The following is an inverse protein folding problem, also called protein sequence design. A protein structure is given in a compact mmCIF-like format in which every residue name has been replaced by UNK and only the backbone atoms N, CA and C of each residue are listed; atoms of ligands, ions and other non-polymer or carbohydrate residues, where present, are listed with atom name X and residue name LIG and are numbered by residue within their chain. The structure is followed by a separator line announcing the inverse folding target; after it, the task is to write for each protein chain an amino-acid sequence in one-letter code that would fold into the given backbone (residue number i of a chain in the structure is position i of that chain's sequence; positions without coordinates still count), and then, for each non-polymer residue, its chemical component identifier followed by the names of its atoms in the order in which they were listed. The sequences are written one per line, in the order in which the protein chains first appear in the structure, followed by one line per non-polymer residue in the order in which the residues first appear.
data_IF_161689357954
#
_entry.id   IF_161689357954
#
_cell.length_a   1.000
_cell.length_b   1.000
_cell.length_c   1.000
_cell.angle_alpha   90.00
_cell.angle_beta   90.00
_cell.angle_gamma   90.00
#
_symmetry.space_group_name_H-M   'P 1'
#
loop_
_entity.id
_entity.type
_entity.pdbx_description
1 polymer ?
#
# COMPACT_ATOMS: atom_id res chain seq x y z
N UNK A 1 15.72 21.66 -18.77
CA UNK A 1 16.32 20.56 -17.80
C UNK A 1 15.38 19.36 -16.88
N UNK A 2 15.37 18.70 -16.80
CA UNK A 2 15.09 17.32 -16.21
C UNK A 2 15.08 16.76 -14.87
N UNK A 3 14.49 17.38 -14.16
CA UNK A 3 14.39 16.48 -12.62
C UNK A 3 14.51 14.82 -12.44
N UNK A 4 15.89 14.95 -11.51
CA UNK A 4 16.50 13.27 -11.30
C UNK A 4 15.76 12.98 -10.08
N UNK A 5 15.29 11.86 -9.83
CA UNK A 5 15.10 11.26 -8.73
C UNK A 5 15.05 9.81 -8.39
N UNK A 6 15.47 9.90 -6.76
CA UNK A 6 15.48 8.36 -6.22
C UNK A 6 14.26 8.01 -5.87
N UNK A 7 14.09 6.91 -5.67
CA UNK A 7 12.74 6.16 -5.09
C UNK A 7 13.37 5.40 -4.74
N UNK A 8 12.69 4.87 -3.21
CA UNK A 8 13.42 3.72 -2.32
C UNK A 8 12.62 3.49 -1.79
N UNK A 9 12.42 1.99 -2.14
CA UNK A 9 11.15 0.97 -0.92
C UNK A 9 11.68 -0.14 -0.65
N UNK A 10 11.93 -0.54 1.05
CA UNK A 10 12.43 -1.61 1.64
C UNK A 10 11.05 -2.02 2.09
N UNK A 11 11.53 -3.36 1.54
CA UNK A 11 10.40 -4.72 2.07
C UNK A 11 10.85 -5.35 2.95
N UNK A 12 10.14 -6.57 3.08
CA UNK A 12 10.72 -7.02 4.57
C UNK A 12 11.94 -8.10 4.14
N UNK A 13 11.83 -8.77 2.82
CA UNK A 13 13.43 -9.20 2.07
C UNK A 13 14.19 -8.76 0.84
N UNK A 14 14.00 -7.52 0.59
CA UNK A 14 14.54 -6.71 -0.33
C UNK A 14 14.37 -5.12 -0.37
N UNK A 15 15.18 -4.59 -0.87
CA UNK A 15 14.97 -3.15 -1.13
C UNK A 15 15.11 -2.61 -2.51
N UNK A 16 13.99 -2.43 -2.81
CA UNK A 16 13.96 -1.95 -4.62
C UNK A 16 14.12 -0.07 -4.55
N UNK A 17 14.83 -0.13 -5.37
CA UNK A 17 15.09 1.28 -5.89
C UNK A 17 15.04 1.31 -7.50
N UNK A 18 14.87 2.63 -7.69
CA UNK A 18 15.11 3.36 -9.37
C UNK A 18 15.04 4.90 -9.03
N UNK A 19 15.97 5.16 -10.29
CA UNK A 19 16.27 6.68 -10.69
C UNK A 19 15.49 6.70 -11.91
N UNK A 20 14.52 7.87 -11.92
CA UNK A 20 13.87 8.57 -12.89
C UNK A 20 14.36 9.71 -13.06
N UNK A 21 14.50 10.00 -14.59
CA UNK A 21 14.57 11.58 -14.89
C UNK A 21 13.04 12.08 -15.65
N UNK A 22 12.72 12.56 -15.08
CA UNK A 22 10.84 13.07 -15.15
C UNK A 22 10.32 11.97 -14.94
N UNK A 23 9.57 11.93 -16.38
CA UNK A 23 8.84 10.25 -15.98
C UNK A 23 9.68 9.25 -16.87
N UNK A 24 10.56 9.46 -17.35
CA UNK A 24 11.64 8.43 -18.08
C UNK A 24 12.09 7.74 -16.59
N UNK A 25 12.40 6.31 -16.85
CA UNK A 25 13.13 5.43 -15.57
C UNK A 25 14.37 5.24 -16.25
N UNK A 26 15.48 5.73 -15.68
CA UNK A 26 17.06 5.36 -16.13
C UNK A 26 17.52 4.48 -15.61
N UNK A 27 16.89 3.73 -14.38
CA UNK A 27 17.38 2.09 -14.11
C UNK A 27 16.43 1.62 -12.79
N UNK A 28 16.11 0.67 -12.62
CA UNK A 28 15.73 0.09 -11.59
C UNK A 28 16.64 -1.40 -10.88
N UNK A 29 16.04 -1.56 -9.74
CA UNK A 29 17.42 -2.54 -9.04
C UNK A 29 16.46 -3.01 -8.10
N UNK A 30 16.75 -4.59 -7.90
CA UNK A 30 16.38 -5.06 -6.61
C UNK A 30 17.39 -5.67 -6.03
N UNK A 31 17.48 -5.13 -4.10
CA UNK A 31 18.44 -5.80 -3.94
C UNK A 31 17.67 -6.44 -2.69
N UNK A 32 18.21 -8.39 -2.87
CA UNK A 32 17.32 -9.17 -1.77
C UNK A 32 18.28 -9.20 -0.86
N UNK A 33 17.59 -9.40 0.15
CA UNK A 33 18.62 -9.52 1.50
C UNK A 33 17.96 -11.26 1.82
N UNK A 34 19.65 -11.72 2.24
CA UNK A 34 19.18 -13.42 2.22
C UNK A 34 18.65 -13.38 3.60
N UNK A 35 17.89 -14.59 4.61
CA UNK A 35 17.27 -14.76 5.81
C UNK A 35 18.74 -14.70 6.86
N UNK A 36 19.65 -15.33 6.36
CA UNK A 36 21.01 -15.11 6.93
C UNK A 36 21.63 -13.62 7.23
N UNK A 37 21.33 -13.03 6.20
CA UNK A 37 21.84 -11.71 6.54
C UNK A 37 21.01 -10.84 7.18
N UNK A 38 19.58 -11.26 7.04
CA UNK A 38 18.54 -10.43 8.36
C UNK A 38 18.28 -11.03 9.21
N UNK A 39 18.49 -12.13 9.82
CA UNK A 39 18.65 -12.87 11.22
C UNK A 39 19.54 -12.26 12.03
N UNK A 40 20.20 -11.44 11.54
CA UNK A 40 21.94 -10.98 12.34
C UNK A 40 21.34 -9.66 13.40
N UNK A 41 19.99 -9.29 12.82
CA UNK A 41 19.54 -7.32 13.58
C UNK A 41 18.55 -8.28 14.43
N UNK A 42 18.34 -7.84 15.65
CA UNK A 42 17.03 -7.96 16.69
C UNK A 42 16.41 -6.96 16.19
N UNK A 43 16.45 -5.69 15.75
CA UNK A 43 15.26 -5.37 15.37
C UNK A 43 15.22 -4.81 13.81
N UNK A 44 13.77 -4.34 13.36
CA UNK A 44 14.18 -3.80 11.68
C UNK A 44 14.81 -2.80 11.57
N UNK A 45 14.92 -2.00 12.73
CA UNK A 45 15.33 -0.53 12.40
C UNK A 45 16.98 -0.53 12.60
N UNK A 46 17.69 -1.92 13.42
CA UNK A 46 19.11 -2.19 13.16
C UNK A 46 19.44 -2.43 11.61
N UNK A 47 18.81 -2.55 10.91
CA UNK A 47 19.38 -2.86 9.00
C UNK A 47 19.27 -1.68 8.58
N UNK A 48 18.95 -0.66 9.26
CA UNK A 48 19.22 0.65 8.16
C UNK A 48 20.73 0.59 8.03
N UNK A 49 21.50 0.92 8.48
CA UNK A 49 22.82 1.13 7.49
C UNK A 49 23.50 -0.29 6.45
N UNK A 50 23.11 -1.28 7.12
CA UNK A 50 23.59 -2.18 5.87
C UNK A 50 22.61 -2.13 4.54
N UNK A 51 21.25 -1.36 4.74
CA UNK A 51 20.38 -1.24 3.89
C UNK A 51 21.00 0.11 2.87
N UNK A 52 21.36 1.56 3.91
CA UNK A 52 21.72 2.60 2.95
C UNK A 52 22.92 2.06 1.96
N UNK A 53 23.78 1.23 2.43
CA UNK A 53 24.93 0.99 1.95
C UNK A 53 24.91 0.18 0.69
N UNK A 54 24.07 -0.94 0.34
CA UNK A 54 23.64 -1.79 -0.03
C UNK A 54 22.54 -0.53 -1.71
N UNK A 55 21.91 0.85 -1.11
CA UNK A 55 21.19 1.33 -1.55
C UNK A 55 22.77 2.25 -2.43
N UNK A 56 23.60 2.66 -1.97
CA UNK A 56 24.63 3.29 -2.36
C UNK A 56 25.53 2.57 -3.22
N UNK A 57 25.91 1.05 -3.09
CA UNK A 57 26.69 0.50 -3.87
C UNK A 57 25.74 0.14 -5.13
N UNK A 58 24.73 -0.12 -5.29
CA UNK A 58 23.75 -0.31 -6.08
C UNK A 58 23.45 0.55 -7.00
N UNK A 59 23.26 2.08 -6.49
CA UNK A 59 23.70 3.38 -7.32
C UNK A 59 25.05 3.34 -8.38
N UNK A 60 26.20 3.01 -7.56
CA UNK A 60 27.52 3.41 -7.99
C UNK A 60 27.72 2.07 -8.72
N UNK A 61 27.04 0.57 -9.13
CA UNK A 61 27.06 -0.17 -9.85
C UNK A 61 26.87 -0.49 -11.31
N UNK A 62 25.99 0.73 -10.89
CA UNK A 62 24.84 1.15 -12.05
C UNK A 62 25.47 2.66 -13.06
N UNK A 63 26.34 2.84 -12.69
CA UNK A 63 27.28 3.97 -13.25
C UNK A 63 26.58 5.03 -12.85
N UNK A 64 25.85 5.76 -11.88
CA UNK A 64 24.93 6.52 -11.37
C UNK A 64 25.61 7.77 -10.19
N UNK A 65 25.98 8.84 -10.89
CA UNK A 65 26.66 9.71 -9.73
C UNK A 65 25.36 10.41 -9.00
N UNK A 66 25.14 10.58 -7.69
CA UNK A 66 24.33 10.68 -6.48
C UNK A 66 24.43 12.46 -6.94
N UNK A 67 25.62 13.13 -6.88
CA UNK A 67 25.18 14.54 -6.64
C UNK A 67 24.65 14.59 -7.85
N UNK A 68 23.89 14.54 -9.13
CA UNK A 68 23.21 14.67 -9.86
C UNK A 68 21.92 14.37 -9.40
N UNK A 69 21.20 14.10 -8.66
CA UNK A 69 19.97 14.02 -7.63
C UNK A 69 19.32 15.34 -7.31
N UNK A 70 17.94 15.45 -8.11
CA UNK A 70 17.41 17.05 -7.21
C UNK A 70 16.34 17.00 -6.32
N UNK A 71 15.91 15.30 -5.83
CA UNK A 71 15.09 15.08 -4.93
C UNK A 71 15.42 13.17 -4.35
N UNK A 72 15.10 13.22 -3.24
CA UNK A 72 15.02 11.83 -3.13
C UNK A 72 13.19 11.26 -2.34
N UNK A 73 12.77 10.25 -2.41
CA UNK A 73 11.69 9.79 -1.99
C UNK A 73 11.81 8.24 -1.48
N UNK A 74 11.17 8.32 -0.12
CA UNK A 74 11.22 7.19 0.35
C UNK A 74 9.55 6.83 0.43
N UNK A 75 9.46 5.86 0.59
CA UNK A 75 8.29 4.65 0.78
C UNK A 75 8.14 5.31 2.24
N UNK A 76 6.73 5.78 2.78
CA UNK A 76 5.95 6.59 3.71
C UNK A 76 6.25 6.10 5.17
N UNK A 77 6.58 5.11 5.13
CA UNK A 77 6.55 4.04 6.70
C UNK A 77 5.14 3.66 7.48
N UNK A 78 5.17 3.45 8.77
CA UNK A 78 3.64 3.32 9.05
C UNK A 78 4.04 4.74 10.54
N UNK A 79 3.54 5.51 9.53
CA UNK A 79 3.13 6.67 10.45
C UNK A 79 2.02 6.88 11.58
N UNK A 80 1.81 8.05 12.64
CA UNK A 80 0.54 7.71 12.78
C UNK A 80 -0.47 8.34 11.63
N UNK A 81 -1.72 8.67 12.19
CA UNK A 81 -2.80 9.09 10.60
C UNK A 81 -2.52 10.30 10.08
N UNK A 82 -1.89 10.37 8.90
CA UNK A 82 -1.50 11.33 7.96
C UNK A 82 -2.55 11.80 7.06
N UNK A 83 -1.83 13.26 5.58
CA UNK A 83 -3.09 13.16 5.09
C UNK A 83 -2.48 12.74 3.71
N UNK A 84 -2.75 12.46 2.49
CA UNK A 84 -2.50 12.02 1.11
C UNK A 84 -1.05 13.08 1.05
N UNK A 85 -0.36 12.69 0.06
CA UNK A 85 0.51 13.40 -0.62
C UNK A 85 2.07 13.44 0.05
N UNK A 86 2.75 14.47 -0.53
CA UNK A 86 3.80 14.59 0.00
C UNK A 86 4.38 14.97 1.27
N UNK A 87 5.26 14.61 2.35
CA UNK A 87 5.68 15.28 3.29
C UNK A 87 7.21 15.30 3.45
N UNK A 88 8.10 16.25 3.38
CA UNK A 88 9.21 16.57 3.72
C UNK A 88 10.10 15.77 4.90
N UNK A 89 11.15 15.15 4.76
CA UNK A 89 11.19 14.52 5.50
C UNK A 89 12.16 15.35 6.90
N UNK A 90 11.91 15.39 7.98
CA UNK A 90 12.43 16.10 9.11
C UNK A 90 12.60 15.52 10.13
N UNK A 91 13.61 15.69 11.09
CA UNK A 91 13.94 14.92 12.44
C UNK A 91 12.82 14.62 13.21
N UNK A 92 11.95 14.96 13.22
CA UNK A 92 10.27 14.09 13.97
C UNK A 92 10.25 13.62 13.45
N UNK A 93 10.07 13.32 12.26
CA UNK A 93 9.28 11.61 11.40
C UNK A 93 10.58 11.03 11.69
N UNK A 94 11.92 11.43 11.50
CA UNK A 94 12.99 10.16 11.86
C UNK A 94 13.00 9.74 13.20
N UNK A 95 13.04 10.31 13.68
CA UNK A 95 12.87 9.72 15.77
C UNK A 95 11.78 9.27 15.67
N UNK A 96 10.67 9.63 14.53
CA UNK A 96 9.27 8.39 15.20
C UNK A 96 9.21 7.44 14.49
N UNK A 97 9.95 7.18 13.42
CA UNK A 97 10.39 5.98 12.43
C UNK A 97 11.57 5.28 13.12
N UNK A 98 12.53 5.73 13.92
CA UNK A 98 13.57 5.08 14.23
C UNK A 98 13.50 4.52 15.84
N UNK A 99 12.80 5.50 16.57
CA UNK A 99 12.81 5.50 18.26
C UNK A 99 11.69 5.08 19.16
N UNK A 100 10.50 5.79 18.25
CA UNK A 100 9.16 5.44 18.65
C UNK A 100 8.18 4.85 17.67
N UNK A 101 8.24 3.94 16.67
CA UNK A 101 7.39 3.05 15.72
C UNK A 101 6.40 3.02 16.19
N UNK A 102 5.27 2.66 15.60
CA UNK A 102 3.84 2.45 16.18
C UNK A 102 4.00 1.18 15.77
N UNK A 103 4.69 0.52 14.66
CA UNK A 103 4.52 -0.96 13.99
C UNK A 103 6.04 -1.02 13.30
N UNK A 104 6.95 -1.56 14.19
CA UNK A 104 8.45 -2.32 13.20
C UNK A 104 7.76 -2.71 11.84
N UNK A 105 8.55 -2.35 10.83
CA UNK A 105 8.37 -2.85 9.36
C UNK A 105 9.12 -2.04 8.70
N UNK A 106 9.81 -2.92 7.78
CA UNK A 106 10.90 -2.75 6.90
C UNK A 106 10.46 -1.42 5.50
N UNK A 107 9.20 -1.21 5.94
CA UNK A 107 8.93 0.46 5.10
C UNK A 107 9.43 1.35 5.96
N UNK A 108 9.83 1.27 7.14
CA UNK A 108 9.92 2.57 8.04
C UNK A 108 11.71 3.15 7.47
N UNK A 109 12.18 2.15 7.22
CA UNK A 109 13.46 2.42 6.68
C UNK A 109 13.36 3.25 5.11
N UNK A 110 12.77 3.01 4.68
CA UNK A 110 12.21 4.08 3.41
C UNK A 110 12.30 5.68 3.91
N UNK A 111 11.84 6.39 4.47
CA UNK A 111 12.39 7.22 5.03
C UNK A 111 13.80 8.20 5.54
N UNK A 112 13.78 7.06 6.54
CA UNK A 112 15.74 7.04 6.76
C UNK A 112 16.58 7.02 6.46
N UNK A 113 16.43 5.84 5.38
CA UNK A 113 17.44 6.00 4.07
C UNK A 113 17.79 7.00 3.17
N UNK A 114 16.25 7.55 2.93
CA UNK A 114 16.16 8.92 1.77
C UNK A 114 16.68 10.10 2.56
N UNK A 115 16.56 9.94 4.08
CA UNK A 115 17.22 11.32 4.84
C UNK A 115 18.38 11.35 4.80
N UNK A 116 19.12 10.29 5.14
CA UNK A 116 20.44 10.40 5.67
C UNK A 116 22.00 10.56 4.07
N UNK A 117 21.30 10.22 2.98
CA UNK A 117 21.69 10.34 1.68
C UNK A 117 21.75 11.91 1.21
N UNK A 118 20.09 12.56 1.76
CA UNK A 118 19.81 13.79 1.17
C UNK A 118 20.28 14.64 1.73
N UNK A 119 20.64 14.49 3.36
CA UNK A 119 21.39 15.35 3.88
C UNK A 119 22.91 15.43 3.82
N UNK A 120 23.54 14.64 3.41
CA UNK A 120 25.02 14.37 2.48
C UNK A 120 25.02 15.26 1.20
N UNK A 121 23.72 15.17 0.16
CA UNK A 121 23.86 15.47 -0.78
C UNK A 121 23.35 17.22 -0.36
N UNK A 122 22.66 17.88 0.73
CA UNK A 122 22.15 19.37 1.11
C UNK A 122 20.79 19.20 -0.40
N UNK A 123 20.06 18.17 -0.39
CA UNK A 123 18.86 18.35 -0.96
C UNK A 123 17.52 17.67 -0.66
N UNK A 124 16.49 18.05 -0.96
CA UNK A 124 15.32 17.28 0.08
C UNK A 124 14.94 16.23 -0.14
N UNK A 125 14.27 15.31 0.90
CA UNK A 125 13.68 13.70 0.65
C UNK A 125 11.98 14.10 1.03
N UNK A 126 11.63 12.98 0.63
CA UNK A 126 9.97 13.17 0.70
C UNK A 126 9.78 11.89 1.38
N UNK A 127 8.76 11.22 1.59
CA UNK A 127 7.61 10.67 1.94
C UNK A 127 6.88 11.11 0.91
N UNK A 128 5.67 9.90 0.35
CA UNK A 128 4.55 9.90 -0.69
C UNK A 128 3.72 9.30 -0.28
N UNK A 129 2.61 9.51 -0.04
CA UNK A 129 0.88 8.67 0.33
C UNK A 129 1.76 7.65 1.35
N UNK A 130 1.65 8.12 2.06
CA UNK A 130 2.24 6.55 3.36
C UNK A 130 0.90 5.84 3.31
N UNK A 131 1.08 4.34 4.37
CA UNK A 131 0.47 3.34 3.89
C UNK A 131 -0.59 3.85 5.03
N UNK A 132 -0.32 5.15 6.16
CA UNK A 132 -1.38 5.48 7.20
C UNK A 132 -1.97 7.08 6.90
N UNK A 133 -2.00 6.62 5.33
CA UNK A 133 -3.12 8.11 5.08
C UNK A 133 -4.27 7.84 5.19
N UNK A 134 -5.01 8.61 6.15
CA UNK A 134 -6.02 8.99 6.48
C UNK A 134 -7.02 10.21 6.30
N UNK A 135 -8.18 9.65 5.58
CA UNK A 135 -8.91 10.81 4.75
C UNK A 135 -10.39 10.53 5.35
N UNK A 136 -10.46 9.49 5.93
CA UNK A 136 -11.75 8.61 6.30
C UNK A 136 -12.88 10.22 6.80
N UNK A 137 -13.68 10.26 6.42
CA UNK A 137 -15.07 10.94 7.28
C UNK A 137 -15.51 10.26 8.24
N UNK A 138 -15.96 11.45 9.31
CA UNK A 138 -16.48 11.01 10.35
C UNK A 138 -17.28 10.07 10.93
N UNK A 139 -18.32 9.76 9.69
CA UNK A 139 -19.31 8.79 9.66
C UNK A 139 -18.52 7.36 9.25
N UNK A 140 -17.62 7.45 8.33
CA UNK A 140 -16.87 6.14 8.51
C UNK A 140 -16.44 5.45 9.60
N UNK A 141 -15.62 6.36 10.73
CA UNK A 141 -14.90 6.07 11.30
C UNK A 141 -15.78 5.13 12.64
N UNK A 142 -17.10 5.44 12.74
CA UNK A 142 -18.19 4.87 13.97
C UNK A 142 -18.15 3.33 13.40
N UNK A 143 -17.72 3.00 14.34
CA UNK A 143 -18.14 1.50 14.74
C UNK A 143 -19.15 0.62 15.81
N UNK A 144 -19.57 -0.21 15.59
CA UNK A 144 -20.45 -0.92 16.41
C UNK A 144 -19.98 -1.21 18.02
N UNK A 145 -18.79 -1.06 18.39
CA UNK A 145 -17.88 -0.87 19.90
C UNK A 145 -17.30 0.56 20.07
N UNK A 146 -17.48 1.47 20.96
CA UNK A 146 -17.36 2.72 21.47
C UNK A 146 -15.88 2.93 21.93
N UNK A 147 -15.18 1.62 22.07
CA UNK A 147 -14.13 1.48 22.53
C UNK A 147 -12.78 0.87 21.26
N UNK A 148 -13.21 0.65 20.22
CA UNK A 148 -12.56 0.81 18.85
C UNK A 148 -12.56 1.61 18.05
N UNK A 149 -11.29 2.26 17.65
CA UNK A 149 -11.34 3.51 16.58
C UNK A 149 -11.70 2.37 15.16
N UNK A 150 -11.61 3.20 14.15
CA UNK A 150 -11.32 2.64 12.73
C UNK A 150 -9.71 3.01 12.60
N UNK A 151 -9.05 2.03 12.14
CA UNK A 151 -8.00 2.43 11.59
C UNK A 151 -7.93 2.72 10.13
N UNK A 152 -7.12 3.77 9.84
CA UNK A 152 -7.61 3.56 8.11
C UNK A 152 -5.85 3.32 7.47
N UNK A 153 -5.61 1.69 7.45
CA UNK A 153 -4.29 1.20 6.86
C UNK A 153 -4.43 0.82 5.32
N UNK A 154 -3.76 1.12 4.39
CA UNK A 154 -4.17 0.89 2.88
C UNK A 154 -3.42 0.96 1.79
N UNK A 155 -3.40 0.61 0.92
CA UNK A 155 -2.41 0.55 -0.20
C UNK A 155 -2.21 2.54 -0.70
N UNK A 156 -2.50 3.19 0.42
CA UNK A 156 -2.92 4.84 -0.48
C UNK A 156 -1.85 4.81 -1.60
N UNK A 157 -0.27 4.92 -0.91
CA UNK A 157 0.69 5.03 -2.74
C UNK A 157 -0.19 4.28 -3.88
N UNK A 158 -0.44 3.24 -4.16
CA UNK A 158 -0.80 2.80 -5.34
C UNK A 158 -2.05 2.93 -5.83
N UNK A 159 -3.56 3.03 -4.70
CA UNK A 159 -4.62 3.76 -4.70
C UNK A 159 -4.61 4.89 -5.91
N UNK A 160 -4.23 6.13 -4.79
CA UNK A 160 -4.19 7.31 -5.53
C UNK A 160 -3.24 7.28 -6.70
N UNK A 161 -2.33 7.01 -6.86
CA UNK A 161 -1.69 7.32 -8.09
C UNK A 161 -2.00 6.84 -9.45
N UNK A 162 -3.05 5.55 -9.15
CA UNK A 162 -3.89 5.06 -10.08
C UNK A 162 -4.42 5.79 -10.68
N UNK A 163 -5.73 5.99 -9.16
CA UNK A 163 -6.65 7.13 -9.47
C UNK A 163 -5.91 8.38 -10.33
N UNK A 164 -4.77 9.26 -10.40
CA UNK A 164 -3.70 9.83 -10.63
C UNK A 164 -4.00 9.52 -12.39
N UNK A 165 -3.29 8.64 -12.35
CA UNK A 165 -3.03 8.16 -13.60
C UNK A 165 -4.32 8.63 -14.80
N UNK A 166 -5.13 7.52 -13.92
CA UNK A 166 -6.32 7.24 -14.38
C UNK A 166 -7.28 8.56 -15.41
N UNK A 167 -7.20 9.45 -14.28
CA UNK A 167 -7.58 11.27 -14.54
C UNK A 167 -6.93 11.63 -15.75
N UNK A 168 -5.74 11.72 -15.85
CA UNK A 168 -4.64 11.84 -16.75
C UNK A 168 -4.53 11.27 -17.88
N UNK A 169 -5.10 9.89 -18.03
CA UNK A 169 -5.37 9.17 -19.44
C UNK A 169 -6.82 9.48 -19.88
N UNK A 170 -7.41 10.21 -18.85
CA UNK A 170 -9.15 10.77 -19.80
C UNK A 170 -9.15 12.38 -19.71
N UNK A 171 -7.72 12.47 -19.47
CA UNK A 171 -7.67 14.36 -19.39
C UNK A 171 -8.42 14.98 -18.66
N UNK A 172 -8.98 14.28 -17.88
CA UNK A 172 -10.10 15.26 -16.10
C UNK A 172 -8.72 15.18 -14.87
N UNK A 173 -9.39 16.33 -14.04
CA UNK A 173 -8.65 16.25 -13.03
C UNK A 173 -8.56 15.46 -11.68
N UNK A 174 -7.87 14.58 -11.38
CA UNK A 174 -8.09 13.43 -10.20
C UNK A 174 -9.43 14.61 -8.72
N UNK A 175 -9.22 15.60 -8.90
CA UNK A 175 -9.85 16.26 -7.89
C UNK A 175 -11.05 16.62 -8.07
N UNK A 176 -11.92 16.99 -9.70
CA UNK A 176 -12.92 16.30 -9.88
C UNK A 176 -13.50 15.01 -10.18
N UNK A 177 -13.07 14.25 -10.19
CA UNK A 177 -13.69 12.78 -9.89
C UNK A 177 -14.22 11.76 -8.58
N UNK A 178 -14.75 10.82 -9.03
CA UNK A 178 -15.58 9.60 -7.84
C UNK A 178 -14.81 9.06 -8.34
N UNK A 179 -14.02 7.94 -7.50
CA UNK A 179 -13.21 6.50 -8.05
C UNK A 179 -13.62 5.53 -7.10
N UNK A 180 -13.53 4.48 -7.52
CA UNK A 180 -13.53 3.26 -6.61
C UNK A 180 -12.26 2.42 -6.87
N UNK A 181 -11.11 2.60 -6.34
CA UNK A 181 -10.21 1.79 -6.43
C UNK A 181 -9.95 0.77 -5.72
N UNK A 182 -9.91 -0.67 -6.26
CA UNK A 182 -9.27 -1.77 -6.02
C UNK A 182 -7.63 -2.19 -5.85
N UNK A 183 -7.07 -2.03 -4.91
CA UNK A 183 -5.85 -2.37 -4.90
C UNK A 183 -5.80 -4.33 -4.73
N UNK A 184 -5.51 -5.31 -5.90
CA UNK A 184 -6.06 -6.62 -5.68
C UNK A 184 -4.03 -6.95 -5.56
N UNK A 185 -3.99 -7.19 -3.88
CA UNK A 185 -2.52 -8.12 -4.07
C UNK A 185 -2.34 -8.80 -3.25
N UNK A 186 -1.47 -9.32 -2.23
CA UNK A 186 -1.31 -9.62 -0.81
C UNK A 186 -2.44 -9.90 0.15
N UNK A 187 -2.18 -8.24 0.26
CA UNK A 187 -3.59 -7.86 0.88
C UNK A 187 -4.86 -7.23 -0.42
N UNK A 188 -5.81 -7.36 0.16
CA UNK A 188 -6.70 -6.53 -0.62
C UNK A 188 -7.17 -4.84 0.25
N UNK A 189 -6.97 -4.01 -0.27
CA UNK A 189 -8.11 -2.53 0.11
C UNK A 189 -8.70 -2.33 -1.21
N UNK A 190 -9.90 -1.31 -0.72
CA UNK A 190 -10.69 -0.97 -1.90
C UNK A 190 -11.16 0.40 -1.46
N UNK A 191 -11.02 1.54 -2.06
CA UNK A 191 -11.09 2.86 -1.13
C UNK A 191 -12.01 3.77 -1.91
N UNK A 192 -12.71 4.44 -1.87
CA UNK A 192 -13.80 5.45 -2.36
C UNK A 192 -13.47 6.72 -2.30
N UNK A 193 -12.77 7.23 -3.24
CA UNK A 193 -11.99 8.92 -3.53
C UNK A 193 -13.11 9.15 -4.45
N UNK A 194 -13.41 10.58 -3.23
CA UNK A 194 -14.76 11.70 -3.65
C UNK A 194 -13.94 12.84 -3.84
N UNK A 195 -13.77 13.70 -5.42
CA UNK A 195 -12.91 15.00 -4.94
C UNK A 195 -11.40 14.91 -4.68
N UNK A 196 -10.53 13.58 -5.02
CA UNK A 196 -9.12 14.07 -4.81
C UNK A 196 -8.97 13.66 -3.08
N UNK A 197 -9.93 13.12 -2.37
CA UNK A 197 -9.90 12.78 -1.14
C UNK A 197 -10.52 11.16 -0.75
N UNK A 198 -9.40 10.47 -0.25
CA UNK A 198 -9.91 8.95 0.22
C UNK A 198 -11.05 8.67 1.57
N UNK A 199 -12.01 9.54 1.32
CA UNK A 199 -13.72 9.34 2.15
C UNK A 199 -14.07 8.22 2.65
N UNK A 200 -13.03 6.83 2.50
CA UNK A 200 -13.74 5.72 2.92
C UNK A 200 -12.86 4.83 2.23
N UNK A 201 -12.83 3.78 3.14
CA UNK A 201 -11.90 2.42 2.91
C UNK A 201 -12.52 0.67 3.33
N UNK A 202 -12.53 -0.12 2.36
CA UNK A 202 -12.33 -1.51 2.92
C UNK A 202 -11.51 -1.94 3.15
N UNK A 203 -10.95 -2.16 4.42
CA UNK A 203 -9.83 -2.50 4.50
C UNK A 203 -9.38 -4.32 4.39
N UNK A 204 -8.33 -4.65 4.42
CA UNK A 204 -7.90 -6.13 4.73
C UNK A 204 -8.13 -6.96 5.57
N UNK A 205 -8.71 -6.12 6.53
CA UNK A 205 -9.35 -7.18 7.94
C UNK A 205 -10.85 -7.13 8.17
N UNK A 206 -11.24 -6.09 7.15
CA UNK A 206 -13.04 -5.38 7.21
C UNK A 206 -13.18 -5.99 5.85
N UNK A 207 -12.83 -6.30 5.30
CA UNK A 207 -13.14 -6.36 3.73
C UNK A 207 -12.98 -7.78 3.02
N UNK A 208 -12.95 -8.25 1.94
CA UNK A 208 -12.52 -9.36 1.30
C UNK A 208 -11.31 -10.45 1.54
N UNK A 209 -11.18 -11.46 2.22
CA UNK A 209 -10.38 -12.57 1.79
C UNK A 209 -9.41 -11.82 1.13
N UNK A 210 -7.83 -12.67 0.80
CA UNK A 210 -6.73 -12.13 0.00
C UNK A 210 -6.02 -13.39 -0.18
N UNK A 211 -5.03 -12.87 -0.78
CA UNK A 211 -4.01 -14.68 -1.14
C UNK A 211 -3.77 -15.08 0.37
N UNK A 212 -2.96 -14.14 1.42
CA UNK A 212 -2.81 -14.38 3.15
C UNK A 212 -3.23 -14.19 3.87
N UNK A 213 -4.53 -13.55 3.65
CA UNK A 213 -5.38 -12.48 4.79
C UNK A 213 -6.62 -13.11 4.63
N UNK A 214 -7.66 -13.41 6.19
CA UNK A 214 -8.74 -13.95 6.38
C UNK A 214 -9.76 -12.63 5.74
N UNK A 215 -9.75 -11.70 5.79
CA UNK A 215 -10.56 -10.79 5.84
C UNK A 215 -11.58 -10.91 6.83
N UNK A 216 -13.34 -10.48 6.55
CA UNK A 216 -13.97 -10.51 7.35
C UNK A 216 -14.24 -11.67 7.47
N UNK A 217 -14.49 -12.13 9.18
CA UNK A 217 -14.88 -13.08 9.31
C UNK A 217 -16.07 -12.42 10.64
N UNK A 218 -16.80 -13.87 10.76
CA UNK A 218 -17.81 -13.49 11.73
C UNK A 218 -17.26 -13.30 13.50
N UNK A 219 -17.48 -12.25 13.73
CA UNK A 219 -16.94 -11.80 15.23
C UNK A 219 -16.81 -12.93 16.42
N UNK A 220 -17.91 -13.06 16.21
CA UNK A 220 -18.87 -14.24 17.45
C UNK A 220 -17.70 -15.85 17.38
N UNK A 221 -17.38 -16.03 15.86
CA UNK A 221 -16.61 -17.31 16.02
C UNK A 221 -15.43 -16.68 15.97
N UNK A 222 -14.65 -15.78 15.90
CA UNK A 222 -13.65 -15.36 16.51
C UNK A 222 -12.87 -15.21 17.79
N UNK A 223 -13.68 -14.60 18.58
CA UNK A 223 -13.96 -14.96 19.94
C UNK A 223 -13.90 -16.65 20.50
N UNK A 224 -14.81 -17.77 20.30
CA UNK A 224 -15.02 -18.76 20.70
C UNK A 224 -13.59 -19.65 19.79
N UNK A 225 -13.13 -19.11 19.11
CA UNK A 225 -11.42 -19.46 18.71
C UNK A 225 -10.31 -19.24 19.61
N UNK A 226 -10.69 -17.39 20.14
CA UNK A 226 -9.68 -17.08 20.92
C UNK A 226 -9.57 -17.81 22.16
N UNK A 227 -10.86 -18.59 22.68
CA UNK A 227 -11.02 -19.02 23.93
C UNK A 227 -11.21 -20.75 23.98
N UNK A 228 -11.05 -21.13 22.82
CA UNK A 228 -10.96 -22.58 22.69
C UNK A 228 -9.97 -23.52 23.46
N UNK A 229 -8.73 -22.67 23.67
CA UNK A 229 -7.46 -23.27 24.09
C UNK A 229 -6.58 -23.87 23.31
N UNK A 230 -7.13 -23.57 22.14
CA UNK A 230 -6.72 -24.50 20.86
C UNK A 230 -5.50 -23.65 19.83
N UNK A 231 -5.28 -22.19 20.15
CA UNK A 231 -4.52 -21.24 19.96
C UNK A 231 -4.23 -20.51 20.80
N UNK A 232 -3.07 -19.40 20.27
CA UNK A 232 -1.76 -18.73 21.40
C UNK A 232 -2.62 -17.07 20.54
N UNK A 233 -2.85 -16.01 20.86
CA UNK A 233 -2.77 -14.84 20.51
C UNK A 233 -1.75 -14.90 19.11
N UNK A 234 -0.74 -15.47 19.23
CA UNK A 234 0.22 -15.36 18.10
C UNK A 234 -0.33 -16.09 16.67
N UNK A 235 -0.65 -17.07 17.03
CA UNK A 235 -1.14 -18.27 16.14
C UNK A 235 -2.73 -17.81 15.59
N UNK A 236 -3.34 -16.93 16.18
CA UNK A 236 -4.60 -16.29 15.96
C UNK A 236 -4.13 -14.96 15.07
N UNK A 237 -3.49 -14.41 15.49
CA UNK A 237 -2.96 -13.05 14.42
C UNK A 237 -1.70 -13.81 12.87
N UNK A 238 -1.36 -14.93 13.25
CA UNK A 238 -0.73 -15.25 12.05
C UNK A 238 -2.28 -15.95 11.09
N UNK A 239 -3.11 -16.47 11.67
CA UNK A 239 -4.37 -16.83 10.53
C UNK A 239 -5.16 -15.40 10.19
N UNK A 240 -5.01 -14.35 10.75
CA UNK A 240 -5.34 -12.97 10.18
C UNK A 240 -4.82 -12.51 9.30
N UNK A 241 -3.48 -12.63 9.52
CA UNK A 241 -2.28 -12.37 8.32
C UNK A 241 -1.43 -13.49 8.12
N UNK A 242 -1.27 -14.20 7.20
CA UNK A 242 -0.50 -14.74 6.63
C UNK A 242 -0.33 -15.94 6.63
N UNK A 243 -1.66 -17.13 7.38
CA UNK A 243 -2.26 -17.91 7.02
C UNK A 243 -3.81 -17.94 6.71
N UNK A 244 -4.37 -17.12 6.13
CA UNK A 244 -5.66 -16.63 5.95
C UNK A 244 -5.85 -16.47 4.65
N UNK A 245 -7.38 -16.96 4.60
CA UNK A 245 -7.35 -16.36 2.68
C UNK A 245 -7.01 -17.73 1.81
N UNK A 246 -6.92 -17.45 0.60
CA UNK A 246 -6.27 -18.50 -0.16
C UNK A 246 -5.35 -19.50 0.39
N UNK A 247 -4.15 -19.37 0.96
CA UNK A 247 -3.25 -19.95 1.39
C UNK A 247 -3.86 -20.91 2.47
N UNK A 248 -4.76 -20.43 3.21
CA UNK A 248 -5.57 -21.51 3.77
C UNK A 248 -6.15 -22.29 3.54
N UNK A 249 -6.96 -22.21 2.39
CA UNK A 249 -7.35 -23.29 2.01
C UNK A 249 -7.08 -24.03 1.10
N UNK A 250 -6.33 -23.59 0.18
CA UNK A 250 -5.44 -24.12 -1.25
C UNK A 250 -3.76 -24.18 -0.82
N UNK A 251 -3.03 -23.72 0.42
CA UNK A 251 -1.68 -24.25 0.60
C UNK A 251 -0.93 -23.09 -0.75
N UNK A 252 -1.40 -22.54 -1.44
CA UNK A 252 -0.24 -21.53 -2.20
C UNK A 252 -1.26 -19.51 -1.97
N UNK A 253 -0.04 -19.12 -2.49
CA UNK A 253 -0.94 -18.06 -2.55
C UNK A 253 -0.48 -17.23 -4.04
N UNK A 254 -0.61 -18.03 -4.88
CA UNK A 254 0.20 -17.47 -6.37
C UNK A 254 -1.45 -17.79 -7.15
N UNK A 255 -2.25 -16.73 -7.46
CA UNK A 255 -3.05 -17.07 -7.98
C UNK A 255 -3.47 -17.61 -9.33
N UNK A 256 -1.97 -17.79 -10.32
CA UNK A 256 -1.81 -18.76 -11.00
C UNK A 256 -2.24 -20.18 -11.30
N UNK A 257 -1.76 -20.24 -9.96
CA UNK A 257 -1.37 -21.73 -9.40
C UNK A 257 -3.12 -22.39 -9.02
N UNK A 258 -3.62 -21.54 -8.45
CA UNK A 258 -5.18 -21.48 -8.12
C UNK A 258 -6.16 -21.95 -9.33
N UNK A 259 -5.60 -20.97 -10.90
CA UNK A 259 -5.92 -20.61 -12.18
C UNK A 259 -5.93 -22.52 -12.95
N UNK A 260 -4.39 -22.99 -12.44
CA UNK A 260 -4.13 -24.19 -13.25
C UNK A 260 -4.73 -25.35 -12.06
N UNK A 261 -4.92 -24.85 -11.06
CA UNK A 261 -5.88 -25.88 -10.48
C UNK A 261 -7.37 -25.99 -10.93
N UNK A 262 -7.82 -25.23 -11.21
CA UNK A 262 -9.66 -24.84 -11.77
C UNK A 262 -9.01 -25.45 -12.74
N UNK A 263 -8.18 -25.59 -13.60
CA UNK A 263 -8.10 -26.07 -15.15
C UNK A 263 -8.16 -27.64 -15.22
N UNK A 264 -7.33 -28.10 -13.79
CA UNK A 264 -7.43 -29.35 -13.82
C UNK A 264 -8.81 -29.92 -13.13
N UNK A 265 -9.91 -28.97 -13.28
CA UNK A 265 -11.06 -29.46 -12.39
C UNK A 265 -10.84 -29.70 -10.95
N UNK A 266 -10.44 -29.06 -10.43
CA UNK A 266 -10.23 -28.60 -8.97
C UNK A 266 -11.51 -27.93 -8.33
N UNK A 267 -12.59 -28.32 -8.09
CA UNK A 267 -13.54 -28.22 -7.89
C UNK A 267 -13.82 -27.42 -6.21
N UNK A 268 -12.72 -27.44 -5.14
CA UNK A 268 -12.25 -26.28 -4.10
C UNK A 268 -11.90 -25.31 -4.72
N UNK A 269 -10.36 -25.31 -5.26
CA UNK A 269 -10.09 -24.26 -6.15
C UNK A 269 -11.01 -22.97 -6.78
N UNK A 270 -11.77 -23.52 -7.49
CA UNK A 270 -12.95 -23.30 -8.22
C UNK A 270 -13.86 -22.40 -7.34
N UNK A 271 -14.34 -23.11 -6.08
CA UNK A 271 -14.85 -22.69 -5.56
C UNK A 271 -14.19 -20.56 -4.36
N UNK A 272 -13.59 -21.59 -4.35
CA UNK A 272 -12.42 -20.71 -3.47
C UNK A 272 -12.45 -19.12 -3.91
N UNK A 273 -11.76 -19.53 -5.29
CA UNK A 273 -11.39 -18.40 -6.41
C UNK A 273 -12.43 -17.28 -6.78
N UNK A 274 -13.62 -18.38 -6.69
CA UNK A 274 -15.06 -17.85 -7.27
C UNK A 274 -15.63 -16.80 -5.77
N UNK A 275 -15.20 -17.26 -4.42
CA UNK A 275 -15.48 -16.57 -2.95
C UNK A 275 -14.87 -15.24 -2.82
N UNK A 276 -13.40 -15.19 -3.59
CA UNK A 276 -12.38 -14.32 -3.45
C UNK A 276 -12.86 -13.23 -4.42
N UNK A 277 -13.46 -13.37 -5.62
CA UNK A 277 -13.76 -12.78 -6.75
C UNK A 277 -15.20 -11.96 -6.18
N UNK A 278 -16.09 -12.89 -5.29
CA UNK A 278 -17.69 -12.39 -5.09
C UNK A 278 -16.97 -11.83 -3.85
N UNK A 279 -15.99 -11.50 -3.00
CA UNK A 279 -16.09 -10.79 -1.52
C UNK A 279 -14.94 -9.41 -2.12
N UNK A 280 -14.54 -9.50 -3.42
CA UNK A 280 -14.10 -7.84 -4.04
C UNK A 280 -15.54 -7.08 -4.28
N UNK A 281 -16.19 -8.30 -5.71
CA UNK A 281 -17.44 -7.80 -5.53
C UNK A 281 -18.54 -6.89 -4.91
N UNK A 282 -18.35 -7.55 -3.70
CA UNK A 282 -19.14 -6.82 -2.72
C UNK A 282 -18.75 -5.80 -1.81
N UNK A 283 -17.42 -5.50 -1.66
CA UNK A 283 -16.76 -4.74 -0.91
C UNK A 283 -17.03 -3.12 -2.10
N UNK A 284 -16.13 -3.53 -3.48
CA UNK A 284 -16.93 -2.43 -4.25
C UNK A 284 -17.92 -2.22 -4.26
N UNK A 285 -19.28 -2.96 -4.31
CA UNK A 285 -20.73 -2.44 -4.28
C UNK A 285 -20.81 -1.67 -2.77
N UNK A 286 -20.18 -1.84 -1.61
CA UNK A 286 -19.99 -1.06 -0.75
C UNK A 286 -19.86 0.46 -0.54
N UNK A 287 -18.84 0.68 -1.07
CA UNK A 287 -17.95 1.89 -1.77
C UNK A 287 -18.85 2.57 -2.58
N UNK A 288 -19.26 1.76 -3.19
CA UNK A 288 -20.36 2.25 -4.33
C UNK A 288 -21.81 3.12 -3.66
N UNK A 289 -22.27 2.51 -2.59
CA UNK A 289 -23.20 3.47 -1.50
C UNK A 289 -22.15 4.51 -0.74
N UNK A 290 -21.36 4.57 -0.66
CA UNK A 290 -20.51 5.78 0.06
C UNK A 290 -20.77 6.98 -1.13
N UNK A 291 -20.37 6.60 -1.77
CA UNK A 291 -20.36 7.75 -3.43
C UNK A 291 -22.00 7.89 -3.58
N UNK A 292 -22.75 7.55 -2.95
CA UNK A 292 -24.82 7.38 -3.49
C UNK A 292 -24.76 6.89 -5.08
N UNK A 293 -23.35 6.00 -5.33
CA UNK A 293 -23.73 5.97 -7.07
C UNK A 293 -22.96 6.88 -8.13
N UNK A 294 -22.83 7.77 -7.52
CA UNK A 294 -22.12 8.78 -8.32
C UNK A 294 -20.69 8.47 -8.53
N UNK A 295 -20.14 7.58 -9.52
CA UNK A 295 -18.88 6.69 -9.72
C UNK A 295 -18.35 6.91 -10.81
N UNK A 296 -17.59 7.72 -11.38
CA UNK A 296 -16.64 8.02 -12.54
C UNK A 296 -16.63 6.75 -13.35
N UNK A 297 -15.34 5.98 -12.26
CA UNK A 297 -14.87 4.66 -13.21
C UNK A 297 -14.80 3.83 -11.41
N UNK A 298 -14.50 2.50 -11.95
CA UNK A 298 -13.96 1.36 -11.21
C UNK A 298 -12.60 1.13 -11.17
N UNK A 299 -11.29 1.36 -10.72
CA UNK A 299 -10.32 1.14 -10.97
C UNK A 299 -9.70 -0.04 -10.64
N UNK A 300 -9.07 -1.16 -11.13
CA UNK A 300 -8.90 -2.70 -10.37
C UNK A 300 -7.45 -2.59 -10.90
N UNK A 301 -6.23 -2.47 -10.11
CA UNK A 301 -5.06 -2.79 -9.54
C UNK A 301 -4.15 -3.28 -9.13
N UNK A 302 -2.91 -3.22 -8.55
CA UNK A 302 -2.00 -4.72 -8.32
C UNK A 302 -1.78 -5.80 -8.88
N UNK A 303 -1.23 -6.55 -8.01
CA UNK A 303 -0.51 -7.75 -8.96
C UNK A 303 -1.25 -8.65 -9.60
N UNK A 304 -2.82 -8.56 -8.56
CA UNK A 304 -3.48 -10.04 -9.07
C UNK A 304 -3.94 -9.43 -10.49
N UNK A 305 -4.30 -8.14 -10.56
CA UNK A 305 -4.94 -7.53 -11.64
C UNK A 305 -4.40 -7.82 -12.87
N UNK A 306 -3.11 -8.40 -13.15
CA UNK A 306 -2.61 -9.27 -14.70
C UNK A 306 -3.61 -10.48 -14.83
N UNK A 307 -4.09 -11.05 -13.73
CA UNK A 307 -4.91 -12.04 -13.95
C UNK A 307 -6.51 -11.64 -15.11
N UNK A 308 -6.16 -11.88 -15.97
CA UNK A 308 -7.23 -11.53 -17.20
C UNK A 308 -8.86 -12.57 -16.63
N UNK A 309 -8.42 -13.39 -16.36
CA UNK A 309 -9.69 -14.80 -15.93
C UNK A 309 -10.48 -13.28 -14.54
N UNK A 310 -9.48 -13.45 -13.61
CA UNK A 310 -9.85 -12.83 -12.49
C UNK A 310 -10.60 -11.44 -12.88
N UNK A 311 -10.24 -10.67 -13.61
CA UNK A 311 -10.54 -9.32 -13.41
C UNK A 311 -11.62 -9.31 -14.86
N UNK A 312 -11.56 -10.48 -15.51
CA UNK A 312 -12.72 -9.96 -16.25
C UNK A 312 -14.27 -10.82 -15.63
N UNK A 313 -14.04 -11.89 -14.70
CA UNK A 313 -15.52 -12.07 -13.83
C UNK A 313 -15.86 -11.26 -12.26
N UNK A 314 -14.58 -10.59 -12.38
CA UNK A 314 -15.08 -9.36 -11.75
C UNK A 314 -15.51 -8.20 -12.49
N UNK A 315 -15.17 -7.65 -13.10
CA UNK A 315 -15.75 -6.58 -14.16
C UNK A 315 -17.16 -7.13 -14.61
N UNK A 316 -17.53 -8.15 -14.78
CA UNK A 316 -18.85 -8.86 -15.44
C UNK A 316 -20.02 -8.07 -14.08
N UNK A 317 -19.43 -8.33 -12.53
CA UNK A 317 -20.25 -8.60 -11.63
C UNK A 317 -20.51 -6.87 -11.07
N UNK A 318 -19.66 -6.00 -11.49
CA UNK A 318 -19.36 -4.43 -10.95
C UNK A 318 -19.87 -3.77 -11.87
N UNK A 319 -19.74 -3.91 -13.57
CA UNK A 319 -19.63 -2.60 -14.40
C UNK A 319 -21.11 -2.38 -14.39
N UNK A 320 -22.20 -2.86 -13.42
CA UNK A 320 -23.26 -2.35 -13.56
C UNK A 320 -23.56 -1.03 -12.56
N UNK A 321 -22.37 -0.50 -12.05
CA UNK A 321 -21.93 0.19 -11.15
C UNK A 321 -21.76 1.98 -11.68
N UNK A 322 -20.16 1.13 -12.63
CA UNK A 322 -19.68 1.94 -13.64
C UNK A 322 -18.41 1.67 -14.59
N UNK A 323 -18.00 2.31 -15.36
CA UNK A 323 -17.20 1.80 -16.17
C UNK A 323 -16.17 0.96 -15.11
N UNK A 324 -15.34 0.11 -16.17
CA UNK A 324 -14.15 -0.38 -14.91
C UNK A 324 -12.98 -0.92 -15.52
N UNK A 325 -11.87 -0.36 -15.02
CA UNK A 325 -10.46 0.14 -15.66
C UNK A 325 -9.62 -0.83 -15.02
N UNK A 326 -8.65 -0.93 -15.98
CA UNK A 326 -7.75 -2.57 -15.36
C UNK A 326 -6.20 -1.71 -15.71
N UNK A 327 -5.26 -1.20 -14.83
CA UNK A 327 -4.35 -0.44 -14.25
C UNK A 327 -3.33 -1.86 -13.72
N UNK A 328 -3.15 -2.40 -14.46
CA UNK A 328 -2.45 -3.82 -13.15
C UNK A 328 -0.91 -3.43 -12.73
N UNK A 329 -0.70 -4.20 -11.88
CA UNK A 329 0.73 -3.72 -11.34
C UNK A 329 0.78 -2.94 -10.01
N UNK A 330 1.59 -2.85 -9.27
CA UNK A 330 2.02 -1.78 -7.76
C UNK A 330 2.23 -0.64 -8.19
N UNK A 331 3.28 -0.91 -9.11
CA UNK A 331 3.95 0.39 -9.66
C UNK A 331 4.63 1.44 -8.48
N UNK A 332 5.09 0.80 -7.60
CA UNK A 332 5.17 1.91 -6.26
C UNK A 332 6.43 2.50 -6.36
N UNK A 333 7.03 2.62 -6.99
CA UNK A 333 8.94 2.94 -7.65
C UNK A 333 8.22 4.01 -8.29
N UNK A 334 7.45 3.66 -8.99
CA UNK A 334 7.11 4.99 -10.20
C UNK A 334 6.37 5.97 -9.36
N UNK A 335 5.41 5.34 -8.99
CA UNK A 335 3.92 6.19 -7.67
C UNK A 335 4.73 7.38 -7.04
N UNK A 336 5.88 6.79 -6.39
CA UNK A 336 6.56 7.66 -5.23
C UNK A 336 7.70 8.28 -5.97
N UNK A 337 8.49 8.18 -7.48
CA UNK A 337 9.00 9.20 -8.25
C UNK A 337 8.09 10.16 -8.91
N UNK A 338 6.95 10.06 -9.16
CA UNK A 338 5.98 10.81 -10.09
C UNK A 338 5.28 11.59 -8.90
N UNK A 339 5.29 10.97 -7.48
CA UNK A 339 4.70 11.76 -6.48
C UNK A 339 5.82 13.13 -6.41
N UNK A 340 6.64 12.68 -6.04
CA UNK A 340 8.04 14.22 -5.74
C UNK A 340 8.46 14.72 -7.03
N UNK A 341 7.39 14.47 -8.56
CA UNK A 341 7.93 14.96 -9.29
C UNK A 341 7.08 15.92 -9.38
N UNK A 342 5.67 15.44 -8.83
CA UNK A 342 4.43 17.15 -8.87
C UNK A 342 5.13 17.87 -8.16
N UNK A 343 6.03 18.00 -6.89
CA UNK A 343 6.82 18.35 -5.80
C UNK A 343 7.36 19.22 -6.81
N UNK A 344 8.51 18.97 -7.19
CA UNK A 344 9.87 19.66 -8.11
C UNK A 344 9.06 20.20 -9.16
N UNK A 345 7.84 19.98 -9.92
CA UNK A 345 6.79 20.64 -11.01
C UNK A 345 5.94 22.23 -9.97
N UNK A 346 5.83 22.08 -8.94
CA UNK A 346 4.97 23.01 -8.24
C UNK A 346 3.42 22.58 -8.48
N UNK A 347 3.33 21.06 -8.63
CA UNK A 347 2.31 21.02 -9.23
C UNK A 347 1.10 20.89 -8.27
N UNK A 348 2.13 19.74 -6.94
CA UNK A 348 1.76 19.77 -5.81
C UNK A 348 2.54 20.54 -4.61
N UNK A 349 1.93 20.98 -3.62
CA UNK A 349 2.63 21.06 -1.72
C UNK A 349 3.00 20.22 -1.47
N UNK A 350 3.90 20.03 -0.94
CA UNK A 350 4.58 19.27 0.64
C UNK A 350 4.40 19.63 1.99
N UNK A 351 3.94 19.07 2.89
CA UNK A 351 4.07 18.96 4.42
C UNK A 351 4.86 18.87 5.07
N UNK A 352 5.28 19.39 6.41
CA UNK A 352 6.06 18.98 7.36
C UNK A 352 5.35 17.75 8.17
N UNK A 353 5.93 16.93 8.69
CA UNK A 353 5.37 15.86 9.83
C UNK A 353 5.78 16.66 11.22
N UNK A 354 4.36 16.70 11.88
CA UNK A 354 4.40 17.19 13.44
C UNK A 354 3.47 16.08 14.39
N UNK A 355 4.43 15.68 15.77
CA UNK A 355 3.54 14.87 16.68
C UNK A 355 2.35 15.74 16.95
N UNK A 356 1.86 16.34 17.07
CA UNK A 356 0.65 16.85 17.28
C UNK A 356 -0.42 15.97 16.63
N UNK A 357 -0.01 15.46 15.40
CA UNK A 357 -1.60 14.60 14.90
C UNK A 357 -1.55 13.23 15.50
N UNK A 358 -0.92 13.18 16.80
CA UNK A 358 -0.75 12.05 17.96
C UNK A 358 -2.13 12.51 18.90
N UNK A 359 -2.50 13.81 19.21
CA UNK A 359 -3.10 13.65 20.36
C UNK A 359 -4.54 13.85 20.73
N UNK A 360 -5.17 13.09 19.63
CA UNK A 360 -6.50 12.42 19.44
C UNK A 360 -6.94 11.50 19.35
N UNK A 361 -5.78 10.10 19.34
CA UNK A 361 -4.99 8.89 19.50
C UNK A 361 -4.34 8.26 20.58
N UNK A 362 -4.13 9.16 21.52
CA UNK A 362 -3.17 8.76 23.01
C UNK A 362 -3.99 8.55 23.84
N UNK A 363 -5.44 8.83 24.29
CA UNK A 363 -5.91 9.13 25.22
C UNK A 363 -7.35 8.14 24.99
N UNK A 364 -6.98 6.46 25.34
CA UNK A 364 -8.07 5.67 26.16
C UNK A 364 -7.37 4.29 26.34
#
# INVERSE_FOLDING_TARGET
MGYKILAINPGSTSTKIAVYENERMIFSKSINHSVSELEIYKNITDQFEMRKEKVLNALWENDFNICNLDAIVGRGGILPPVKSGAYLINEVMVDRLKNRAIVEHASNLGALIAYEISKELNINAYIYDSVSVDELTDVARVLGFPEIERTCLSHALNSRAMAIKFAKDNKKDYNDMNLIVAHLGGGITIAAHEKGKMIDVVSDDEGPFSPERSGKIPVKKVVDMCYSKKYTHKEMLKKIRGKGGIVGHLNTVDIREVENMIENNDEKAKLIYSALIYQIAKGIGELATVLEGNVDAIILTGGIAYSKKLTKELSNKIKFIAPVNILAGENELEALAYGALRILRGEENYRQYEEKELLEYSLN
#
